data_IF_864474276332
#
_entry.id   IF_864474276332
#
_cell.length_a   1.000
_cell.length_b   1.000
_cell.length_c   1.000
_cell.angle_alpha   90.00
_cell.angle_beta   90.00
_cell.angle_gamma   90.00
#
_symmetry.space_group_name_H-M   'P 1'
#
loop_
_entity.id
_entity.type
_entity.pdbx_description
1 polymer ?
#
# COMPACT_ATOMS: atom_id res chain seq x y z
N UNK A 1 -22.33 36.28 15.61
CA UNK A 1 -21.33 36.13 14.80
C UNK A 1 -21.20 34.59 15.15
N UNK A 2 -20.94 33.62 13.95
CA UNK A 2 -20.44 32.57 13.95
C UNK A 2 -18.94 32.18 13.56
N UNK A 3 -18.65 31.10 13.70
CA UNK A 3 -17.25 30.44 13.16
C UNK A 3 -16.44 30.32 13.79
N UNK A 4 -15.52 29.68 14.95
CA UNK A 4 -15.74 28.01 13.71
C UNK A 4 -14.92 27.26 15.56
N UNK A 5 -15.44 26.09 15.59
CA UNK A 5 -14.75 24.99 16.19
C UNK A 5 -15.88 23.79 16.59
N UNK A 6 -16.68 23.64 16.20
CA UNK A 6 -18.05 22.29 16.47
C UNK A 6 -17.72 21.01 15.25
N UNK A 7 -15.92 20.63 15.11
CA UNK A 7 -15.55 19.52 14.39
C UNK A 7 -16.41 18.25 15.70
N UNK A 8 -17.12 17.89 14.97
CA UNK A 8 -17.94 16.83 15.87
C UNK A 8 -16.91 15.73 15.69
N UNK A 9 -16.59 15.18 16.74
CA UNK A 9 -15.84 13.42 16.98
C UNK A 9 -15.72 13.19 15.98
N UNK A 10 -17.09 12.80 15.05
CA UNK A 10 -17.52 12.23 13.85
C UNK A 10 -16.91 13.04 12.66
N UNK A 11 -16.52 14.04 12.45
CA UNK A 11 -16.00 14.39 11.54
C UNK A 11 -14.52 14.10 11.24
N UNK A 12 -13.62 13.99 12.54
CA UNK A 12 -11.70 13.94 13.01
C UNK A 12 -12.17 11.98 12.58
N UNK A 13 -13.19 11.29 12.79
CA UNK A 13 -13.11 9.92 12.46
C UNK A 13 -13.64 9.86 11.02
N UNK A 14 -14.40 10.39 10.39
CA UNK A 14 -14.64 10.49 8.90
C UNK A 14 -13.33 10.83 8.06
N UNK A 15 -12.31 11.61 8.56
CA UNK A 15 -11.22 11.48 7.58
C UNK A 15 -10.49 10.70 7.67
N UNK A 16 -10.40 9.17 7.82
CA UNK A 16 -10.23 7.87 7.67
C UNK A 16 -10.94 7.33 7.15
N UNK A 17 -11.74 8.18 6.38
CA UNK A 17 -12.59 7.05 5.19
C UNK A 17 -11.92 6.20 4.48
N UNK A 18 -11.87 4.82 4.42
CA UNK A 18 -11.50 3.85 3.77
C UNK A 18 -11.38 3.94 2.47
N UNK A 19 -11.66 5.06 1.64
CA UNK A 19 -12.26 4.90 0.27
C UNK A 19 -12.22 5.98 -0.38
N UNK A 20 -10.31 6.50 -0.27
CA UNK A 20 -9.68 7.16 -0.91
C UNK A 20 -8.94 6.96 -1.91
N UNK A 21 -9.57 6.94 -3.38
CA UNK A 21 -8.96 6.25 -4.73
C UNK A 21 -7.79 6.24 -4.59
N UNK A 22 -6.71 5.97 -4.14
CA UNK A 22 -4.96 6.14 -4.35
C UNK A 22 -4.67 6.08 -5.60
N UNK A 23 -3.74 7.39 -6.23
CA UNK A 23 -3.23 7.68 -7.07
C UNK A 23 -2.10 6.47 -7.46
N UNK A 24 -2.12 5.91 -9.06
CA UNK A 24 -1.09 4.88 -8.95
C UNK A 24 0.23 5.44 -8.79
N UNK A 25 0.76 6.60 -8.32
CA UNK A 25 1.71 6.63 -7.81
C UNK A 25 1.97 6.19 -6.25
N UNK A 26 1.10 6.50 -5.44
CA UNK A 26 0.52 5.62 -4.15
C UNK A 26 0.54 4.84 -4.23
N UNK A 27 -0.44 3.67 -5.04
CA UNK A 27 -0.39 2.61 -4.87
C UNK A 27 1.13 1.69 -5.12
N UNK A 28 1.78 2.38 -5.74
CA UNK A 28 3.25 2.05 -6.03
C UNK A 28 3.91 2.10 -5.39
N UNK A 29 3.93 2.95 -4.28
CA UNK A 29 4.78 3.57 -3.00
C UNK A 29 4.39 2.56 -1.77
N UNK A 30 2.78 2.06 -1.66
CA UNK A 30 2.35 0.94 -0.77
C UNK A 30 2.86 -0.55 -1.06
N UNK A 31 2.60 -0.65 -2.45
CA UNK A 31 3.44 -2.28 -2.85
C UNK A 31 5.16 -2.25 -2.59
N UNK A 32 5.67 -1.54 -2.62
CA UNK A 32 6.92 -1.21 -2.77
C UNK A 32 7.21 -1.43 -1.13
N UNK A 33 6.38 -0.87 0.37
CA UNK A 33 6.77 -0.28 1.43
C UNK A 33 6.04 -1.95 1.96
N UNK A 34 4.78 -2.54 1.43
CA UNK A 34 4.78 -3.72 1.96
C UNK A 34 5.29 -4.50 1.59
N UNK A 35 6.37 -4.31 0.22
CA UNK A 35 7.80 -5.69 0.18
C UNK A 35 9.07 -5.85 1.16
N UNK A 36 9.28 -4.56 1.46
CA UNK A 36 10.38 -4.72 2.26
C UNK A 36 9.71 -4.71 3.63
N UNK A 37 8.40 -4.17 3.87
CA UNK A 37 8.30 -4.72 5.62
C UNK A 37 8.04 -7.06 5.78
N UNK A 38 7.76 -6.96 4.65
CA UNK A 38 7.83 -8.31 4.55
C UNK A 38 8.99 -9.06 4.37
N UNK A 39 9.84 -8.57 3.78
CA UNK A 39 11.42 -9.18 3.88
C UNK A 39 11.83 -8.71 5.08
N UNK A 40 11.80 -7.58 5.63
CA UNK A 40 12.04 -7.18 6.87
C UNK A 40 11.84 -8.29 8.53
N UNK A 41 10.66 -8.98 7.97
CA UNK A 41 10.15 -9.93 8.85
C UNK A 41 10.56 -11.00 8.64
N UNK A 42 10.86 -11.40 7.56
CA UNK A 42 11.57 -13.28 6.58
C UNK A 42 10.09 -13.32 6.30
N UNK A 43 9.21 -13.08 6.12
CA UNK A 43 8.09 -13.37 5.56
C UNK A 43 7.98 -13.80 4.05
N UNK A 44 7.29 -14.68 3.46
CA UNK A 44 7.28 -14.54 1.67
C UNK A 44 6.75 -13.31 1.33
N UNK A 45 7.29 -12.81 0.60
CA UNK A 45 7.30 -11.57 -0.51
C UNK A 45 7.53 -10.90 -1.97
N UNK A 46 7.18 -12.35 -2.55
CA UNK A 46 6.72 -12.78 -3.94
C UNK A 46 5.77 -12.02 -4.12
N UNK A 47 5.34 -11.55 -5.68
CA UNK A 47 3.81 -10.81 -5.69
C UNK A 47 2.72 -11.45 -5.23
N UNK A 48 2.52 -12.39 -5.07
CA UNK A 48 1.17 -13.18 -4.10
C UNK A 48 1.03 -13.03 -2.87
N UNK A 49 2.31 -12.87 -2.17
CA UNK A 49 2.13 -12.60 -0.86
C UNK A 49 1.98 -11.15 -0.75
N UNK A 50 2.71 -10.23 -1.50
CA UNK A 50 2.36 -8.87 -1.44
C UNK A 50 1.06 -8.38 -1.72
N UNK A 51 0.50 -9.01 -2.51
CA UNK A 51 -1.43 -8.96 -2.89
C UNK A 51 -2.18 -9.59 -2.03
N UNK A 52 -2.02 -10.40 -1.08
CA UNK A 52 -2.92 -10.65 -0.07
C UNK A 52 -2.32 -9.75 0.84
N UNK A 53 -1.42 -9.31 1.17
CA UNK A 53 -0.83 -8.21 2.49
C UNK A 53 -1.44 -6.54 1.97
N UNK A 54 -1.30 -6.89 0.80
CA UNK A 54 -2.70 -5.22 0.06
C UNK A 54 -4.00 -5.60 0.29
N UNK A 55 -4.73 -6.87 0.40
CA UNK A 55 -6.01 -6.94 0.46
C UNK A 55 -6.63 -7.21 1.97
N UNK A 56 -5.71 -7.58 2.38
CA UNK A 56 -5.73 -8.29 3.98
C UNK A 56 -5.85 -7.35 5.02
N UNK A 57 -4.51 -6.54 5.39
CA UNK A 57 -3.97 -5.58 6.09
C UNK A 57 -4.02 -4.28 5.35
N UNK A 58 -4.04 -3.87 4.30
CA UNK A 58 -3.89 -2.35 4.26
C UNK A 58 -4.79 -2.27 2.99
N UNK A 59 -6.32 -2.99 2.70
CA UNK A 59 -7.35 -2.85 1.93
C UNK A 59 -6.95 -1.69 0.85
N UNK A 60 -5.76 -2.27 0.25
CA UNK A 60 -5.66 -1.36 -0.98
C UNK A 60 -6.42 -1.42 -1.96
N UNK A 61 -7.45 -0.21 -2.18
CA UNK A 61 -8.03 0.21 -3.52
C UNK A 61 -7.40 1.32 -4.47
N UNK A 62 -7.22 1.04 -5.78
CA UNK A 62 -7.24 -0.69 -6.64
C UNK A 62 -6.64 -1.25 -6.19
N UNK A 63 -7.55 -3.04 -6.27
CA UNK A 63 -6.13 -4.30 -5.57
C UNK A 63 -5.85 -4.31 -7.14
N UNK A 64 -3.85 -3.76 -7.18
CA UNK A 64 -3.38 -4.40 -8.44
C UNK A 64 -3.07 -5.91 -8.35
N UNK A 65 -3.17 -5.84 -9.79
CA UNK A 65 -2.61 -7.53 -9.86
C UNK A 65 -1.15 -7.95 -9.71
N UNK A 66 -1.02 -9.39 -9.33
CA UNK A 66 -0.02 -9.60 -9.21
C UNK A 66 0.90 -9.71 -10.49
N UNK A 67 0.94 -9.55 -11.69
CA UNK A 67 1.55 -9.12 -12.79
C UNK A 67 1.70 -7.54 -12.62
N UNK A 68 0.82 -7.10 -12.27
CA UNK A 68 1.26 -5.22 -11.79
C UNK A 68 2.51 -5.01 -10.88
N UNK A 69 2.22 -5.78 -9.63
CA UNK A 69 2.79 -6.17 -8.65
C UNK A 69 4.67 -6.72 -9.10
N UNK A 70 4.62 -7.65 -9.61
CA UNK A 70 5.75 -7.78 -10.17
C UNK A 70 6.69 -6.77 -11.05
N UNK A 71 5.85 -6.25 -11.67
CA UNK A 71 6.10 -5.22 -13.17
C UNK A 71 7.02 -3.76 -11.97
N UNK A 72 6.07 -3.59 -10.94
CA UNK A 72 6.48 -2.08 -10.32
C UNK A 72 7.97 -2.85 -9.53
N UNK A 73 7.70 -3.98 -8.79
CA UNK A 73 8.79 -4.63 -8.02
C UNK A 73 10.24 -4.68 -8.99
N UNK A 74 10.05 -5.24 -9.83
CA UNK A 74 11.25 -5.06 -10.84
C UNK A 74 11.69 -3.53 -11.43
N UNK A 75 10.70 -2.57 -11.72
CA UNK A 75 11.30 -1.43 -11.99
C UNK A 75 12.18 -1.18 -10.63
N UNK A 76 11.72 -1.53 -9.56
CA UNK A 76 12.37 -0.60 -8.44
C UNK A 76 13.79 -2.11 -7.69
N UNK A 77 13.75 -2.79 -8.37
CA UNK A 77 14.97 -3.68 -7.93
C UNK A 77 14.89 -4.30 -6.81
N UNK A 78 13.03 -4.75 -6.76
CA UNK A 78 12.52 -5.47 -5.51
C UNK A 78 12.22 -7.05 -5.88
N UNK A 79 13.05 -7.52 -7.28
CA UNK A 79 12.51 -9.42 -7.67
C UNK A 79 13.16 -10.03 -7.37
N UNK A 80 13.96 -9.64 -6.44
CA UNK A 80 15.04 -10.87 -5.93
C UNK A 80 15.08 -10.70 -4.54
N UNK A 81 15.39 -12.23 -4.02
CA UNK A 81 15.13 -11.97 -2.20
C UNK A 81 16.05 -11.09 -1.48
N UNK A 82 16.02 -10.16 -2.16
CA UNK A 82 17.58 -8.87 -1.85
C UNK A 82 16.91 -7.58 -2.37
N UNK A 83 17.31 -6.73 -1.84
CA UNK A 83 17.22 -5.13 -2.91
C UNK A 83 18.76 -5.04 -3.72
N UNK A 84 18.27 -4.67 -4.29
CA UNK A 84 19.49 -4.42 -5.98
C UNK A 84 19.01 -4.87 -7.44
N UNK A 85 19.03 -4.04 -7.67
CA UNK A 85 19.56 -4.20 -9.53
C UNK A 85 20.80 -4.64 -9.63
N UNK A 86 20.83 -6.12 -10.22
CA UNK A 86 21.68 -6.90 -10.76
C UNK A 86 21.70 -6.85 -12.35
#
# INVERSE_FOLDING_TARGET
MRLLNDLTKEDVLHQFDGNLERTRQEVEECIIFIRLELYNRMLPCGPKAVQECCRDFYHLTPLPSERTITRILSRNGLTHGRTGIY
#
